data_IF_426239999818
#
_entry.id   IF_426239999818
#
_cell.length_a   1.000
_cell.length_b   1.000
_cell.length_c   1.000
_cell.angle_alpha   90.00
_cell.angle_beta   90.00
_cell.angle_gamma   90.00
#
_symmetry.space_group_name_H-M   'P 1'
#
loop_
_entity.id
_entity.type
_entity.pdbx_description
1 polymer ?
#
# COMPACT_ATOMS: atom_id res chain seq x y z
N UNK A 1 21.21 -7.67 9.17
CA UNK A 1 19.95 -8.38 8.14
C UNK A 1 20.09 -8.08 6.66
N UNK A 2 20.37 -8.24 5.68
CA UNK A 2 19.65 -7.38 4.02
C UNK A 2 18.65 -7.68 4.48
N UNK A 3 17.92 -6.73 3.98
CA UNK A 3 16.54 -6.31 3.92
C UNK A 3 15.97 -7.28 2.24
N UNK A 4 15.21 -8.48 2.16
CA UNK A 4 15.12 -8.67 1.21
C UNK A 4 13.70 -7.81 0.55
N UNK A 5 13.40 -7.49 -0.15
CA UNK A 5 11.98 -6.87 -0.76
C UNK A 5 11.25 -8.24 -1.26
N UNK A 6 9.95 -7.96 -0.56
CA UNK A 6 8.58 -9.03 -1.07
C UNK A 6 8.32 -9.11 -1.86
N UNK A 7 8.14 -10.81 -2.80
CA UNK A 7 7.70 -10.84 -4.05
C UNK A 7 8.75 -10.01 -4.81
N UNK A 8 9.95 -10.18 -4.70
CA UNK A 8 10.95 -9.14 -5.35
C UNK A 8 11.22 -9.66 -7.04
N UNK A 9 10.94 -11.04 -7.22
CA UNK A 9 11.21 -11.68 -9.02
C UNK A 9 10.05 -11.82 -9.47
N UNK A 10 8.65 -12.32 -8.30
CA UNK A 10 7.81 -12.41 -8.78
C UNK A 10 7.39 -11.11 -9.29
N UNK A 11 7.24 -9.81 -8.47
CA UNK A 11 6.95 -8.81 -9.05
C UNK A 11 7.15 -7.86 -10.53
N UNK A 12 8.45 -7.95 -10.61
CA UNK A 12 9.16 -7.25 -11.08
C UNK A 12 9.11 -8.52 -13.15
N UNK A 13 9.92 -9.57 -12.58
CA UNK A 13 8.94 -10.40 -13.87
C UNK A 13 7.47 -10.52 -14.19
N UNK A 14 6.60 -10.28 -13.74
CA UNK A 14 5.26 -10.26 -14.05
C UNK A 14 5.06 -9.10 -14.96
N UNK A 15 6.04 -7.46 -14.85
CA UNK A 15 6.02 -6.58 -15.52
C UNK A 15 6.17 -6.51 -17.00
N UNK A 16 6.84 -7.98 -17.31
CA UNK A 16 7.17 -8.26 -18.66
C UNK A 16 8.19 -7.45 -19.33
N UNK A 17 9.53 -7.05 -18.53
CA UNK A 17 9.99 -5.89 -18.42
C UNK A 17 10.61 -5.45 -19.97
N UNK A 18 10.51 -4.33 -20.48
CA UNK A 18 11.08 -4.13 -21.97
C UNK A 18 12.51 -3.49 -21.48
N UNK A 19 13.58 -3.52 -22.51
CA UNK A 19 14.56 -3.07 -22.09
C UNK A 19 14.54 -1.13 -22.58
N UNK A 20 13.86 -0.87 -23.24
CA UNK A 20 13.97 0.53 -23.66
C UNK A 20 12.49 0.80 -22.79
N UNK A 21 11.30 0.47 -22.08
CA UNK A 21 10.49 1.06 -21.75
C UNK A 21 10.58 1.57 -20.36
N UNK A 22 9.20 2.87 -20.54
CA UNK A 22 9.18 3.66 -19.15
C UNK A 22 8.55 2.88 -18.30
N UNK A 23 8.32 2.69 -16.80
CA UNK A 23 8.04 2.14 -15.50
C UNK A 23 7.93 3.24 -14.73
N UNK A 24 6.86 2.65 -13.61
CA UNK A 24 6.77 3.15 -12.65
C UNK A 24 7.18 2.77 -11.30
N UNK A 25 7.27 3.03 -10.16
CA UNK A 25 7.23 2.41 -8.76
C UNK A 25 6.56 3.66 -8.59
N UNK A 26 5.41 3.01 -8.03
CA UNK A 26 4.80 3.93 -6.89
C UNK A 26 4.94 3.99 -5.16
N UNK A 27 5.74 3.24 -5.03
CA UNK A 27 6.48 2.72 -3.73
C UNK A 27 7.69 2.51 -3.27
N UNK A 28 8.51 3.35 -3.64
CA UNK A 28 10.13 3.29 -3.92
C UNK A 28 10.50 2.46 -2.54
N UNK A 29 10.59 2.68 -1.19
CA UNK A 29 10.89 2.26 -0.27
C UNK A 29 12.62 2.80 -0.46
N UNK A 30 13.12 1.64 -0.12
CA UNK A 30 14.31 1.27 -0.16
C UNK A 30 14.92 1.12 -1.28
N UNK A 31 14.02 0.94 -2.67
CA UNK A 31 14.79 0.73 -3.60
C UNK A 31 15.03 -0.14 -4.37
N UNK A 32 14.52 -1.43 -3.52
CA UNK A 32 14.97 -3.05 -3.60
C UNK A 32 13.96 -3.66 -4.87
N UNK A 33 12.90 -3.52 -5.60
CA UNK A 33 11.92 -3.37 -6.57
C UNK A 33 12.55 -2.62 -7.45
N UNK A 34 13.03 -1.23 -7.72
CA UNK A 34 13.14 -0.48 -8.60
C UNK A 34 14.54 -1.06 -8.66
N UNK A 35 15.81 -0.91 -7.98
CA UNK A 35 16.92 -1.26 -8.47
C UNK A 35 16.88 -2.70 -9.26
N UNK A 36 15.96 -3.98 -9.05
CA UNK A 36 16.05 -5.25 -9.76
C UNK A 36 15.30 -5.12 -11.10
N UNK A 37 14.34 -3.84 -11.34
CA UNK A 37 13.37 -3.57 -12.56
C UNK A 37 14.91 -2.39 -13.26
N UNK A 38 15.53 -1.81 -12.82
CA UNK A 38 16.81 -1.41 -13.26
C UNK A 38 17.57 -1.72 -14.36
N UNK A 39 18.21 -3.01 -13.26
CA UNK A 39 19.28 -3.98 -14.03
C UNK A 39 18.62 -4.97 -15.59
N UNK A 40 17.47 -4.96 -15.81
CA UNK A 40 16.56 -5.17 -16.58
C UNK A 40 16.54 -4.06 -17.88
N UNK A 41 16.89 -2.61 -17.30
CA UNK A 41 16.84 -1.81 -18.43
C UNK A 41 18.12 -1.31 -18.92
N UNK A 42 18.49 -1.20 -20.55
CA UNK A 42 19.46 -1.02 -21.44
C UNK A 42 19.18 0.87 -21.77
N UNK A 43 17.81 1.12 -22.03
CA UNK A 43 17.71 2.75 -22.69
C UNK A 43 16.50 3.03 -21.72
N UNK A 44 15.59 2.19 -21.06
CA UNK A 44 14.11 2.52 -20.78
C UNK A 44 14.55 3.33 -19.33
N UNK A 45 13.78 3.81 -18.92
CA UNK A 45 13.57 4.71 -17.57
C UNK A 45 12.72 4.58 -16.46
N UNK A 46 12.86 4.37 -15.66
CA UNK A 46 11.89 4.57 -13.84
C UNK A 46 11.84 5.76 -13.56
N UNK A 47 10.31 6.02 -13.12
CA UNK A 47 9.86 7.48 -11.93
C UNK A 47 9.37 6.46 -10.69
N UNK A 48 9.92 6.79 -9.73
CA UNK A 48 9.70 5.89 -8.49
C UNK A 48 9.40 7.33 -7.79
N UNK A 49 8.32 6.91 -6.69
CA UNK A 49 7.32 7.80 -6.25
C UNK A 49 7.71 7.06 -4.51
N UNK A 50 7.73 8.42 -3.89
CA UNK A 50 7.12 7.81 -2.04
C UNK A 50 7.34 9.25 -1.58
N UNK A 51 6.21 8.58 -0.62
CA UNK A 51 5.69 10.28 0.17
C UNK A 51 6.53 10.48 1.51
N UNK A 52 7.37 9.24 1.83
CA UNK A 52 8.68 9.58 2.76
C UNK A 52 9.85 10.34 2.24
N UNK A 53 10.24 11.15 2.45
CA UNK A 53 11.81 11.96 2.27
C UNK A 53 12.76 11.18 2.41
N UNK A 54 12.79 11.12 3.56
CA UNK A 54 13.67 9.96 4.08
C UNK A 54 13.72 8.16 2.87
N UNK A 55 12.54 8.03 2.47
CA UNK A 55 12.98 6.79 2.27
C UNK A 55 13.61 6.99 0.66
N UNK A 56 13.19 8.37 0.02
CA UNK A 56 14.10 8.87 -1.15
C UNK A 56 15.76 9.40 -0.82
N UNK A 57 15.91 9.42 0.44
CA UNK A 57 17.02 9.95 0.80
C UNK A 57 17.92 8.80 1.00
N UNK A 58 17.31 8.03 1.48
CA UNK A 58 17.80 6.17 1.58
C UNK A 58 18.41 5.51 0.01
N UNK A 59 16.77 5.58 -0.85
CA UNK A 59 17.07 5.18 -1.89
C UNK A 59 18.33 6.15 -2.98
N UNK A 60 18.33 7.05 -2.87
CA UNK A 60 19.28 7.69 -3.63
C UNK A 60 20.56 7.38 -3.20
N UNK A 61 20.84 7.18 -2.20
CA UNK A 61 22.30 6.13 -1.25
C UNK A 61 22.34 4.56 -2.29
N UNK A 62 21.22 4.01 -2.02
CA UNK A 62 21.23 2.64 -2.08
C UNK A 62 21.30 2.86 -3.66
N UNK A 63 20.94 3.46 -4.62
CA UNK A 63 20.93 3.61 -6.04
C UNK A 63 21.87 3.96 -7.17
N UNK A 64 22.47 5.16 -5.93
CA UNK A 64 23.92 6.00 -6.62
C UNK A 64 24.77 5.47 -8.18
N UNK A 65 24.92 4.57 -8.08
CA UNK A 65 25.32 3.38 -9.52
C UNK A 65 24.55 3.62 -10.76
N UNK A 66 23.52 3.67 -10.19
CA UNK A 66 22.10 3.60 -11.35
C UNK A 66 20.96 4.51 -11.80
N UNK A 67 21.72 6.20 -11.31
CA UNK A 67 20.57 7.12 -10.87
C UNK A 67 20.25 7.48 -12.48
N UNK A 68 21.19 7.22 -13.64
CA UNK A 68 20.85 7.87 -14.94
C UNK A 68 19.58 7.19 -15.22
N UNK A 69 19.04 5.67 -14.75
CA UNK A 69 17.82 5.62 -15.28
C UNK A 69 16.98 5.50 -14.30
N UNK A 70 16.94 6.10 -12.93
CA UNK A 70 15.74 6.75 -12.57
C UNK A 70 15.29 8.06 -12.12
N UNK A 71 14.10 8.34 -11.93
CA UNK A 71 13.82 9.86 -11.50
C UNK A 71 13.48 9.36 -10.15
N UNK A 72 13.34 9.88 -9.10
CA UNK A 72 12.84 9.83 -8.13
C UNK A 72 12.30 11.19 -7.85
N UNK A 73 10.46 11.08 -7.57
CA UNK A 73 9.40 11.82 -6.70
C UNK A 73 9.08 11.48 -5.99
N UNK A 74 9.38 12.68 -5.03
CA UNK A 74 8.91 12.91 -3.56
C UNK A 74 7.45 13.64 -3.61
N UNK A 75 6.57 12.74 -4.24
CA UNK A 75 4.64 12.96 -3.78
C UNK A 75 4.34 11.36 -3.50
N UNK A 76 3.41 11.50 -3.35
CA UNK A 76 2.25 10.20 -3.27
C UNK A 76 1.71 9.87 -4.64
N UNK A 77 2.31 8.29 -5.06
CA UNK A 77 1.40 7.87 -6.16
C UNK A 77 0.19 8.29 -6.88
N UNK A 78 -0.82 8.53 -5.75
CA UNK A 78 -1.96 9.23 -6.06
C UNK A 78 -1.98 10.27 -7.07
N UNK A 79 -0.59 10.75 -7.62
CA UNK A 79 -0.79 11.75 -8.19
C UNK A 79 0.39 11.41 -9.72
N UNK A 80 0.54 10.46 -9.67
CA UNK A 80 1.31 9.83 -10.76
C UNK A 80 1.00 10.34 -11.97
N UNK A 81 -0.06 9.90 -12.38
CA UNK A 81 -0.33 10.88 -13.74
C UNK A 81 0.09 12.33 -13.63
N UNK A 82 -0.15 13.25 -12.95
CA UNK A 82 -0.05 14.34 -13.01
C UNK A 82 2.13 15.12 -13.17
N UNK A 83 2.29 13.90 -12.21
CA UNK A 83 3.74 14.50 -12.35
C UNK A 83 4.48 13.61 -12.98
N UNK A 84 4.06 12.55 -13.92
CA UNK A 84 4.23 12.31 -15.08
C UNK A 84 4.08 13.12 -16.37
N UNK A 85 3.02 13.88 -16.34
CA UNK A 85 2.72 14.35 -17.44
C UNK A 85 3.07 15.92 -17.44
N UNK A 86 3.83 16.38 -16.43
CA UNK A 86 4.43 17.54 -16.37
C UNK A 86 5.96 17.03 -16.41
N UNK A 87 6.38 16.06 -16.80
CA UNK A 87 7.82 15.33 -17.17
C UNK A 87 7.42 14.83 -19.05
N UNK A 88 6.49 15.12 -19.01
CA UNK A 88 6.13 14.86 -21.24
C UNK A 88 5.55 13.29 -21.51
N UNK A 89 5.46 12.86 -19.79
CA UNK A 89 4.76 11.33 -19.85
C UNK A 89 3.66 11.36 -19.84
N UNK A 90 2.92 10.35 -20.69
CA UNK A 90 1.75 10.19 -20.96
C UNK A 90 1.35 8.83 -21.05
N UNK A 91 2.01 7.89 -20.86
CA UNK A 91 1.54 6.53 -21.26
C UNK A 91 3.15 5.79 -20.72
N UNK A 92 2.84 4.68 -19.66
CA UNK A 92 3.67 3.38 -19.56
C UNK A 92 3.59 2.33 -20.00
N UNK A 93 4.50 1.57 -19.91
CA UNK A 93 4.80 0.39 -20.02
C UNK A 93 4.52 -0.74 -18.60
N UNK A 94 4.69 -0.09 -17.76
CA UNK A 94 4.48 -0.76 -16.32
C UNK A 94 4.49 -0.25 -15.41
N UNK A 95 3.76 -0.53 -14.63
CA UNK A 95 3.44 0.16 -12.92
C UNK A 95 3.95 -1.25 -12.04
N UNK A 96 4.16 -1.09 -10.90
CA UNK A 96 4.55 -1.89 -9.75
C UNK A 96 3.98 -0.76 -8.78
N UNK A 97 3.61 -1.25 -7.49
CA UNK A 97 3.55 -0.93 -6.15
C UNK A 97 3.81 -1.82 -4.92
N UNK A 98 3.97 -1.59 -3.83
CA UNK A 98 4.25 -2.29 -3.09
C UNK A 98 3.70 -1.79 -1.70
N UNK A 99 2.49 -2.01 -1.43
CA UNK A 99 1.58 -1.50 -0.31
C UNK A 99 1.86 -1.87 1.12
N UNK A 100 1.53 -0.79 2.11
CA UNK A 100 1.92 -1.20 3.28
C UNK A 100 3.12 0.39 3.87
N UNK A 101 3.60 -0.53 4.93
CA UNK A 101 4.55 0.32 5.71
C UNK A 101 5.92 -0.36 5.47
N UNK A 102 7.17 0.55 4.79
CA UNK A 102 8.03 0.14 4.91
C UNK A 102 8.95 -0.62 5.88
N UNK A 103 10.06 -1.33 6.11
CA UNK A 103 10.93 -2.25 6.94
C UNK A 103 11.35 -0.90 7.95
N UNK A 104 12.23 0.22 7.45
CA UNK A 104 12.48 1.04 8.42
C UNK A 104 11.46 1.64 9.32
N UNK A 105 10.38 2.35 8.53
CA UNK A 105 8.98 3.13 9.17
C UNK A 105 8.57 2.12 10.44
N UNK A 106 8.99 0.88 10.34
CA UNK A 106 8.39 0.06 11.24
C UNK A 106 9.66 -0.25 12.27
N UNK A 107 10.69 -0.40 11.82
CA UNK A 107 11.27 -0.66 12.81
C UNK A 107 12.83 0.56 13.42
N UNK A 108 12.86 1.67 12.81
CA UNK A 108 12.72 3.49 14.07
C UNK A 108 11.51 2.89 14.84
N UNK A 109 12.11 3.23 15.87
CA UNK A 109 11.30 3.67 16.88
C UNK A 109 10.66 4.68 17.24
N UNK A 110 11.18 5.83 16.69
CA UNK A 110 10.58 7.30 16.74
C UNK A 110 9.71 7.92 15.81
N UNK A 111 9.52 6.75 14.65
CA UNK A 111 8.37 6.77 13.89
C UNK A 111 6.65 6.47 14.72
N UNK A 112 6.84 5.55 15.71
CA UNK A 112 5.49 5.65 16.13
C UNK A 112 4.88 4.31 15.48
N UNK A 113 5.00 3.24 14.62
CA UNK A 113 3.98 2.36 13.95
C UNK A 113 3.90 1.28 15.06
N UNK A 114 5.43 1.14 15.96
CA UNK A 114 4.84 -0.03 16.27
C UNK A 114 4.64 0.04 17.56
N UNK A 115 3.87 -1.01 18.15
CA UNK A 115 3.25 -1.11 19.47
C UNK A 115 4.45 -2.02 20.49
N UNK A 116 6.02 -2.11 19.83
CA UNK A 116 6.54 -2.99 20.60
C UNK A 116 7.96 -2.02 21.16
N UNK A 117 7.64 -1.01 20.68
CA UNK A 117 8.28 0.15 21.21
C UNK A 117 7.47 1.70 21.97
N UNK A 118 8.05 2.71 23.25
CA UNK A 118 7.47 3.20 23.21
C UNK A 118 7.81 4.50 22.58
N UNK A 119 7.02 5.18 21.93
CA UNK A 119 7.49 6.05 21.19
C UNK A 119 5.69 7.51 21.01
N UNK A 120 6.08 8.42 20.65
CA UNK A 120 5.58 9.78 20.43
C UNK A 120 4.18 8.95 19.47
N UNK A 121 2.83 9.25 19.34
CA UNK A 121 2.14 8.63 18.23
C UNK A 121 2.02 9.36 17.40
N UNK A 122 2.68 9.03 16.20
CA UNK A 122 3.23 9.99 14.98
C UNK A 122 2.42 8.96 13.60
N UNK A 123 3.14 7.98 13.80
CA UNK A 123 2.39 6.88 12.38
C UNK A 123 2.84 7.40 11.00
N UNK A 124 3.15 8.71 10.99
CA UNK A 124 3.15 9.64 9.18
C UNK A 124 4.03 9.13 8.71
N UNK A 125 3.78 8.55 7.32
CA UNK A 125 4.91 8.26 6.19
C UNK A 125 5.45 9.97 5.46
N UNK A 126 4.62 10.60 5.09
CA UNK A 126 5.06 11.84 4.96
C UNK A 126 5.11 13.05 6.46
N UNK A 127 6.06 13.49 6.76
CA UNK A 127 6.40 13.84 8.25
C UNK A 127 5.99 15.15 7.84
N UNK A 128 5.75 16.05 6.83
CA UNK A 128 5.76 17.01 6.89
C UNK A 128 3.75 17.48 6.27
N UNK A 129 2.88 16.60 6.87
CA UNK A 129 1.81 16.37 6.80
C UNK A 129 1.50 16.51 8.41
N UNK A 130 0.20 17.27 8.27
CA UNK A 130 -0.37 17.83 10.02
C UNK A 130 -1.03 16.89 10.98
N UNK A 131 -1.80 15.84 10.13
CA UNK A 131 -2.42 15.17 10.44
C UNK A 131 -1.52 13.51 11.07
N UNK A 132 -1.62 13.24 12.26
CA UNK A 132 -0.68 11.91 13.08
C UNK A 132 -1.61 11.24 13.93
N UNK A 133 -1.45 9.78 14.16
CA UNK A 133 -1.75 9.48 15.09
C UNK A 133 -2.03 9.56 16.42
N UNK A 134 -1.38 10.97 17.15
CA UNK A 134 -1.96 11.75 18.02
C UNK A 134 -3.12 11.99 18.18
N UNK A 135 -3.15 13.21 17.45
CA UNK A 135 -4.18 13.70 17.06
C UNK A 135 -5.63 13.15 16.63
N UNK A 136 -5.58 11.79 16.22
CA UNK A 136 -7.02 11.15 16.20
C UNK A 136 -7.36 10.77 17.18
N UNK A 137 -6.22 9.94 17.96
CA UNK A 137 -6.76 9.28 19.35
C UNK A 137 -7.25 10.64 19.96
N UNK A 138 -6.61 11.74 20.17
CA UNK A 138 -7.02 12.99 21.41
C UNK A 138 -8.18 13.16 20.80
N UNK A 139 -8.35 13.76 19.53
CA UNK A 139 -9.61 14.71 18.99
C UNK A 139 -10.69 13.99 18.23
N UNK A 140 -10.65 12.98 17.59
CA UNK A 140 -11.67 12.56 16.89
C UNK A 140 -12.96 12.08 17.58
N UNK A 141 -13.99 12.19 17.20
CA UNK A 141 -15.18 11.61 18.27
C UNK A 141 -15.28 10.77 18.34
N UNK A 142 -16.47 9.86 18.97
CA UNK A 142 -16.86 8.07 19.61
C UNK A 142 -17.03 7.56 18.15
N UNK A 143 -17.48 8.55 17.51
CA UNK A 143 -18.54 7.92 16.02
C UNK A 143 -17.28 7.72 15.35
N UNK A 144 -16.03 8.65 15.03
CA UNK A 144 -15.66 8.85 14.13
C UNK A 144 -14.15 7.31 14.68
N UNK A 145 -13.55 7.22 15.82
CA UNK A 145 -12.87 6.23 16.71
C UNK A 145 -13.40 4.90 16.59
N UNK A 146 -14.85 4.70 16.39
CA UNK A 146 -15.37 3.41 15.73
C UNK A 146 -15.65 3.39 14.34
N UNK A 147 -15.91 4.01 13.32
CA UNK A 147 -16.19 4.10 12.08
C UNK A 147 -14.31 3.52 11.95
N UNK A 148 -13.25 4.14 12.22
CA UNK A 148 -12.04 3.66 11.42
C UNK A 148 -11.83 2.36 12.21
N UNK A 149 -11.70 2.49 13.86
CA UNK A 149 -11.68 0.44 14.23
C UNK A 149 -12.30 -0.46 13.79
N UNK A 150 -13.76 -0.13 13.01
CA UNK A 150 -14.13 -1.31 12.57
C UNK A 150 -13.69 -1.58 10.71
N UNK A 151 -13.88 0.16 10.45
CA UNK A 151 -13.56 -0.02 8.68
C UNK A 151 -12.20 -0.53 8.30
N UNK A 152 -11.23 0.03 9.45
CA UNK A 152 -10.17 -0.21 8.79
C UNK A 152 -8.94 -0.98 9.79
N UNK A 153 -9.59 -1.86 11.09
CA UNK A 153 -9.05 -2.46 11.85
C UNK A 153 -9.61 -3.74 11.75
N UNK A 154 -10.99 -4.31 11.30
CA UNK A 154 -11.89 -5.17 11.57
C UNK A 154 -11.78 -5.57 12.77
N UNK A 155 -11.89 -4.79 14.22
CA UNK A 155 -11.40 -4.65 15.66
C UNK A 155 -12.92 -5.12 16.06
N UNK A 156 -13.02 -6.07 16.92
CA UNK A 156 -14.54 -6.71 17.36
C UNK A 156 -14.94 -5.58 18.16
N UNK A 157 -13.77 -4.94 19.12
CA UNK A 157 -14.34 -4.67 20.36
C UNK A 157 -14.43 -3.13 20.40
N UNK A 158 -14.40 -3.14 19.17
CA UNK A 158 -14.48 -1.25 18.97
C UNK A 158 -15.22 -0.56 19.68
N UNK A 159 -16.27 -0.35 20.28
CA UNK A 159 -17.10 0.25 20.96
C UNK A 159 -16.54 0.49 22.43
N UNK A 160 -15.75 -0.74 22.90
CA UNK A 160 -15.15 -1.04 23.97
C UNK A 160 -13.80 -0.06 24.44
N UNK A 161 -13.05 -0.09 23.15
CA UNK A 161 -11.99 0.58 22.44
C UNK A 161 -11.95 2.48 22.49
N UNK A 162 -13.47 2.27 21.70
CA UNK A 162 -13.08 3.82 21.57
C UNK A 162 -13.40 4.61 22.98
N UNK A 163 -14.41 3.78 24.09
CA UNK A 163 -14.81 4.45 25.23
C UNK A 163 -13.65 4.59 26.31
N UNK A 164 -12.56 3.91 25.96
CA UNK A 164 -11.52 3.72 26.83
C UNK A 164 -10.73 4.89 26.76
N UNK A 165 -10.63 4.88 25.03
CA UNK A 165 -9.80 6.09 24.38
C UNK A 165 -10.25 7.61 24.89
N UNK A 166 -11.52 7.53 24.64
CA UNK A 166 -12.24 8.96 25.43
C UNK A 166 -12.08 9.49 27.07
N UNK A 167 -12.48 7.91 27.80
CA UNK A 167 -11.79 8.39 28.92
C UNK A 167 -10.70 8.52 29.56
N UNK A 168 -9.77 7.81 28.79
CA UNK A 168 -8.41 8.31 29.35
C UNK A 168 -8.02 9.11 28.88
N UNK A 169 -8.55 9.99 27.17
CA UNK A 169 -7.90 11.27 26.86
C UNK A 169 -8.89 12.82 27.81
N UNK A 170 -9.66 12.32 28.73
CA UNK A 170 -10.60 13.39 29.70
C UNK A 170 -9.92 13.40 30.68
N UNK A 171 -9.13 12.28 31.49
CA UNK A 171 -7.70 12.58 31.97
C UNK A 171 -6.87 13.00 32.05
N UNK A 172 -5.92 12.74 31.00
CA UNK A 172 -4.65 13.32 30.17
C UNK A 172 -4.55 12.59 29.19
N UNK A 173 -3.83 13.49 27.90
CA UNK A 173 -3.89 13.07 26.72
C UNK A 173 -3.21 11.79 26.88
N UNK A 174 -3.44 10.72 25.43
CA UNK A 174 -2.90 9.64 24.88
C UNK A 174 -1.16 10.41 24.32
N UNK A 175 -0.21 9.60 24.76
CA UNK A 175 0.76 10.67 23.83
C UNK A 175 1.81 9.93 23.08
N UNK A 176 1.83 8.87 23.96
CA UNK A 176 2.93 7.30 23.25
C UNK A 176 1.87 6.02 23.16
N UNK A 177 3.51 5.25 22.53
CA UNK A 177 2.24 4.15 21.21
C UNK A 177 1.86 3.39 22.77
N UNK A 178 2.32 3.11 23.64
CA UNK A 178 2.64 2.72 24.85
C UNK A 178 1.23 2.86 25.96
N UNK A 179 0.97 3.61 26.08
CA UNK A 179 -0.12 4.80 26.91
C UNK A 179 -1.33 4.06 26.32
N UNK A 180 -1.31 4.06 24.73
CA UNK A 180 -2.49 3.70 23.78
C UNK A 180 -2.38 1.90 23.95
N UNK A 181 -1.62 1.26 23.77
CA UNK A 181 -1.03 -0.20 24.46
C UNK A 181 -2.23 -0.40 25.81
N UNK A 182 -2.17 0.28 26.54
CA UNK A 182 -2.48 -0.08 28.47
C UNK A 182 -4.24 0.74 28.23
N UNK A 183 -4.42 1.85 27.43
CA UNK A 183 -5.76 1.86 27.05
C UNK A 183 -6.79 0.59 26.39
N UNK A 184 -5.83 0.15 25.52
CA UNK A 184 -6.52 -0.53 24.63
C UNK A 184 -7.20 -2.55 25.23
N UNK A 185 -5.79 -2.54 26.11
CA UNK A 185 -5.27 -3.95 27.02
C UNK A 185 -6.80 -4.12 28.03
N UNK A 186 -7.07 -2.54 28.66
CA UNK A 186 -7.79 -2.36 29.60
C UNK A 186 -9.53 -2.40 29.39
N UNK A 187 -9.47 -2.00 27.88
CA UNK A 187 -10.35 -2.19 27.17
C UNK A 187 -11.17 -3.63 26.60
N UNK A 188 -10.22 -4.67 26.48
CA UNK A 188 -10.46 -6.29 26.13
C UNK A 188 -10.73 -6.94 27.15
N UNK A 189 -11.12 -8.20 27.04
CA UNK A 189 -11.78 -9.34 28.11
C UNK A 189 -10.77 -10.17 28.48
N UNK A 190 -10.20 -10.46 29.42
CA UNK A 190 -9.20 -11.59 29.53
C UNK A 190 -8.56 -12.82 28.56
N UNK A 191 -9.99 -13.01 27.88
CA UNK A 191 -10.07 -14.16 27.33
C UNK A 191 -9.05 -14.13 25.58
N UNK A 192 -9.78 -12.41 25.38
CA UNK A 192 -8.87 -11.81 24.34
C UNK A 192 -7.61 -11.53 24.65
N UNK A 193 -6.91 -11.24 25.74
CA UNK A 193 -5.41 -10.88 25.76
C UNK A 193 -5.17 -12.08 25.60
N UNK A 194 -5.16 -13.37 26.24
CA UNK A 194 -4.40 -14.50 26.40
C UNK A 194 -4.16 -15.56 24.91
N UNK A 195 -5.08 -14.90 23.63
CA UNK A 195 -4.69 -15.25 22.40
C UNK A 195 -3.92 -15.21 21.74
N UNK A 196 -3.20 -15.88 20.79
CA UNK A 196 -2.16 -15.80 19.90
C UNK A 196 -2.62 -14.39 19.15
N UNK A 197 -1.28 -13.22 19.08
CA UNK A 197 -1.23 -12.25 18.16
C UNK A 197 -0.91 -10.86 19.67
N UNK A 198 -0.77 -9.47 19.00
CA UNK A 198 -0.71 -8.55 20.15
C UNK A 198 -1.90 -8.04 19.69
N UNK A 199 -2.80 -7.71 21.06
CA UNK A 199 -4.41 -7.00 21.29
C UNK A 199 -4.26 -5.70 20.64
N UNK A 200 -3.00 -5.24 20.62
CA UNK A 200 -3.10 -3.72 20.38
C UNK A 200 -3.05 -3.60 18.26
N UNK A 201 -2.94 -4.68 17.86
CA UNK A 201 -2.85 -5.29 16.10
C UNK A 201 -3.38 -4.22 15.26
N UNK A 202 -4.85 -4.63 15.39
CA UNK A 202 -5.96 -4.53 14.50
C UNK A 202 -6.26 -2.62 14.81
N UNK A 203 -6.29 -2.04 15.92
CA UNK A 203 -6.41 -0.89 16.03
C UNK A 203 -5.45 0.33 15.81
N UNK A 204 -3.88 -0.16 16.06
CA UNK A 204 -2.60 0.48 15.10
C UNK A 204 -2.51 0.73 13.60
N UNK A 205 -3.44 -1.00 13.24
CA UNK A 205 -3.51 -0.86 11.63
C UNK A 205 -4.29 0.29 11.27
N UNK A 206 -5.71 0.36 11.90
CA UNK A 206 -6.65 1.36 11.98
C UNK A 206 -6.50 2.71 11.67
N UNK A 207 -5.40 3.63 13.24
CA UNK A 207 -4.37 4.19 13.16
C UNK A 207 -3.96 4.69 11.88
N UNK A 208 -2.99 4.16 11.30
CA UNK A 208 -1.91 3.84 10.40
C UNK A 208 -2.89 4.18 8.92
N UNK A 209 -4.02 3.24 8.71
CA UNK A 209 -4.77 3.80 7.85
C UNK A 209 -5.47 5.30 7.63
N UNK A 210 -5.87 5.54 8.95
CA UNK A 210 -6.34 6.58 8.58
C UNK A 210 -5.49 7.60 8.78
N UNK A 211 -4.38 8.09 9.24
CA UNK A 211 -3.09 9.11 9.39
C UNK A 211 -2.49 9.15 7.99
N UNK A 212 -2.68 8.28 7.18
CA UNK A 212 -1.80 7.87 5.85
C UNK A 212 -2.74 7.83 4.79
N UNK A 213 -4.07 7.71 4.98
CA UNK A 213 -5.28 7.94 3.90
C UNK A 213 -4.88 7.10 2.73
N UNK A 214 -4.34 5.54 3.68
CA UNK A 214 -4.17 4.49 2.65
C UNK A 214 -5.12 3.76 1.87
N UNK A 215 -6.35 3.89 1.95
CA UNK A 215 -7.07 3.14 1.31
C UNK A 215 -7.60 4.70 0.21
N UNK A 216 -7.87 5.73 0.07
CA UNK A 216 -8.39 6.47 -0.67
C UNK A 216 -7.03 6.56 -1.50
N UNK A 217 -5.95 6.81 -1.08
CA UNK A 217 -4.47 6.57 -1.98
C UNK A 217 -4.45 5.73 -2.87
N UNK A 218 -4.91 4.36 -2.64
CA UNK A 218 -4.99 3.49 -3.20
C UNK A 218 -5.94 3.38 -4.61
N UNK A 219 -7.44 3.70 -4.18
CA UNK A 219 -8.35 3.50 -4.93
C UNK A 219 -7.97 4.80 -5.95
N UNK A 220 -7.44 6.28 -5.84
CA UNK A 220 -6.89 7.36 -6.70
C UNK A 220 -5.97 6.02 -7.77
N UNK A 221 -4.93 5.74 -6.67
CA UNK A 221 -4.02 5.56 -7.52
C UNK A 221 -3.28 4.55 -8.83
N UNK A 222 -4.96 3.46 -8.33
CA UNK A 222 -5.04 2.34 -8.93
C UNK A 222 -5.71 2.94 -10.38
N UNK A 223 -6.75 3.95 -10.36
CA UNK A 223 -7.42 4.38 -11.21
C UNK A 223 -6.50 5.30 -12.35
N UNK A 224 -5.14 6.31 -11.59
CA UNK A 224 -4.43 6.83 -12.22
C UNK A 224 -3.49 5.99 -13.02
N UNK A 225 -2.68 4.51 -12.55
CA UNK A 225 -2.15 3.62 -13.06
C UNK A 225 -2.55 2.93 -14.54
N UNK A 226 -4.08 2.81 -14.25
CA UNK A 226 -4.83 1.89 -15.30
C UNK A 226 -4.96 2.83 -16.01
N UNK A 227 -5.10 4.15 -16.33
CA UNK A 227 -5.69 5.04 -16.92
C UNK A 227 -4.03 5.33 -18.22
N UNK A 228 -3.20 5.00 -17.78
CA UNK A 228 -1.73 5.85 -18.27
C UNK A 228 -0.84 4.51 -18.65
N UNK A 229 -1.43 3.02 -18.44
CA UNK A 229 -0.87 2.07 -19.30
C UNK A 229 -0.82 1.75 -20.64
N UNK A 230 0.04 1.78 -21.38
CA UNK A 230 0.07 1.44 -23.04
C UNK A 230 -0.68 -0.42 -23.33
N UNK A 231 -0.98 -0.53 -24.50
CA UNK A 231 -1.24 -1.28 -24.58
C UNK A 231 0.14 -2.11 -24.31
N UNK A 232 -0.44 -3.30 -24.36
CA UNK A 232 0.60 -4.80 -23.67
C UNK A 232 1.02 -4.57 -22.21
N UNK A 233 1.07 -3.05 -21.59
CA UNK A 233 1.53 -2.79 -20.35
C UNK A 233 1.02 -3.45 -19.03
N UNK A 234 1.60 -3.68 -17.69
CA UNK A 234 1.48 -4.35 -16.91
C UNK A 234 1.09 -2.99 -15.47
N UNK A 235 0.56 -3.18 -14.57
CA UNK A 235 0.07 -3.24 -13.09
C UNK A 235 0.22 -4.23 -12.45
N UNK A 236 1.51 -4.47 -11.20
CA UNK A 236 1.49 -5.76 -10.65
C UNK A 236 1.46 -4.76 -9.18
N UNK A 237 0.45 -5.17 -7.86
CA UNK A 237 0.40 -4.75 -6.96
C UNK A 237 0.80 -5.93 -6.12
N UNK A 238 1.22 -5.46 -4.95
CA UNK A 238 1.57 -6.30 -3.71
C UNK A 238 0.95 -5.39 -2.54
N UNK A 239 0.03 -6.34 -1.86
CA UNK A 239 -0.71 -5.83 -1.01
C UNK A 239 -0.95 -6.58 0.60
N UNK A 240 -0.94 -6.23 1.96
CA UNK A 240 -0.55 -6.60 3.16
C UNK A 240 -1.62 -7.16 4.04
N UNK A 241 -2.90 -6.83 3.89
CA UNK A 241 -4.30 -6.79 4.55
C UNK A 241 -5.52 -7.10 3.77
N UNK A 242 -6.63 -6.87 4.00
CA UNK A 242 -7.57 -7.98 3.48
C UNK A 242 -8.57 -6.47 2.41
N UNK A 243 -8.18 -5.78 2.98
CA UNK A 243 -8.83 -3.87 2.41
C UNK A 243 -8.25 -3.83 1.35
N UNK A 244 -6.59 -3.81 1.45
CA UNK A 244 -6.14 -3.54 0.09
C UNK A 244 -6.33 -4.56 -0.96
N UNK A 245 -6.57 -5.98 -0.61
CA UNK A 245 -6.13 -7.20 -1.34
C UNK A 245 -7.68 -6.94 -2.18
N UNK A 246 -8.95 -7.25 -1.13
CA UNK A 246 -10.07 -6.38 -1.66
C UNK A 246 -10.50 -5.51 -2.80
N UNK A 247 -9.89 -4.65 -3.08
CA UNK A 247 -9.77 -3.11 -3.34
C UNK A 247 -9.37 -3.35 -4.68
N UNK A 248 -7.66 -3.82 -4.73
CA UNK A 248 -7.18 -4.46 -5.83
C UNK A 248 -7.66 -5.36 -6.94
N UNK A 249 -8.36 -6.45 -5.90
CA UNK A 249 -9.20 -7.62 -6.51
C UNK A 249 -10.65 -6.73 -7.38
N UNK A 250 -11.52 -6.22 -6.54
CA UNK A 250 -12.08 -5.93 -7.15
C UNK A 250 -12.19 -4.70 -8.33
N UNK A 251 -11.35 -3.63 -8.44
CA UNK A 251 -10.85 -2.81 -9.55
C UNK A 251 -10.36 -3.48 -10.73
N UNK A 252 -9.30 -4.32 -10.04
CA UNK A 252 -8.77 -5.37 -11.81
C UNK A 252 -10.19 -6.23 -12.22
N UNK A 253 -11.08 -6.97 -11.34
CA UNK A 253 -11.88 -7.58 -11.88
C UNK A 253 -12.68 -6.38 -12.79
N UNK A 254 -13.27 -5.90 -12.04
CA UNK A 254 -13.88 -3.82 -13.01
C UNK A 254 -13.65 -4.19 -14.30
N UNK A 255 -12.69 -3.79 -14.29
CA UNK A 255 -11.52 -3.20 -15.70
C UNK A 255 -11.76 -4.67 -16.71
N UNK A 256 -11.14 -6.04 -15.76
CA UNK A 256 -11.25 -7.11 -17.23
C UNK A 256 -12.65 -7.55 -17.44
N UNK A 257 -13.78 -7.11 -16.50
CA UNK A 257 -15.05 -7.73 -17.38
C UNK A 257 -15.25 -6.68 -18.07
N UNK A 258 -16.06 -7.79 -19.36
CA UNK A 258 -17.18 -6.77 -20.35
C UNK A 258 -18.34 -6.19 -19.10
N UNK A 259 -18.74 -5.08 -19.99
CA UNK A 259 -20.02 -4.84 -19.06
C UNK A 259 -21.11 -5.38 -18.46
N UNK A 260 -22.17 -4.81 -18.16
CA UNK A 260 -23.13 -6.00 -17.92
C UNK A 260 -24.28 -5.19 -18.79
N UNK A 261 -24.65 -6.11 -19.43
CA UNK A 261 -25.86 -6.61 -20.84
C UNK A 261 -26.69 -6.90 -20.13
N UNK A 262 -28.02 -6.28 -19.54
CA UNK A 262 -29.36 -6.87 -19.54
C UNK A 262 -29.76 -7.93 -20.79
N UNK A 263 -29.49 -9.42 -20.33
CA UNK A 263 -30.27 -10.21 -21.46
C UNK A 263 -31.36 -9.91 -22.25
N UNK A 264 -32.49 -9.38 -21.98
CA UNK A 264 -33.54 -8.83 -22.80
C UNK A 264 -33.37 -7.91 -23.59
N UNK A 265 -32.19 -7.18 -23.50
CA UNK A 265 -32.05 -6.35 -24.95
C UNK A 265 -31.18 -6.70 -26.03
N UNK A 266 -32.23 -7.02 -26.88
CA UNK A 266 -31.34 -7.47 -28.21
C UNK A 266 -29.85 -6.69 -28.79
N UNK A 267 -28.84 -7.27 -28.28
CA UNK A 267 -27.45 -6.74 -28.92
C UNK A 267 -27.01 -7.56 -29.63
N UNK A 268 -26.30 -6.99 -30.71
CA UNK A 268 -25.35 -8.08 -32.03
C UNK A 268 -24.53 -8.42 -30.82
N UNK A 269 -23.68 -9.52 -30.65
CA UNK A 269 -22.63 -9.89 -30.37
C UNK A 269 -21.09 -8.76 -30.65
N UNK A 270 -21.19 -8.64 -31.72
CA UNK A 270 -20.05 -8.10 -32.26
C UNK A 270 -20.33 -6.35 -31.27
N UNK A 271 -21.54 -5.89 -31.13
CA UNK A 271 -21.75 -4.59 -30.54
C UNK A 271 -21.64 -4.43 -28.95
N UNK A 272 -20.86 -5.72 -28.13
CA UNK A 272 -21.10 -5.95 -27.07
C UNK A 272 -19.26 -5.33 -26.89
N UNK A 273 -19.30 -4.12 -26.15
CA UNK A 273 -17.77 -3.71 -25.75
C UNK A 273 -16.77 -5.28 -25.01
N UNK A 274 -16.00 -5.21 -25.44
CA UNK A 274 -15.12 -6.34 -24.79
C UNK A 274 -14.21 -5.58 -23.33
N UNK A 275 -14.11 -6.26 -22.72
CA UNK A 275 -13.10 -5.17 -21.54
C UNK A 275 -11.83 -4.89 -22.07
N UNK A 276 -11.24 -3.94 -21.93
CA UNK A 276 -9.74 -3.35 -21.99
C UNK A 276 -8.81 -3.94 -21.71
N UNK A 277 -9.28 -4.84 -20.55
CA UNK A 277 -8.09 -5.44 -19.58
C UNK A 277 -8.19 -7.15 -19.63
N UNK A 278 -7.02 -7.69 -19.44
CA UNK A 278 -7.18 -9.26 -19.01
C UNK A 278 -5.95 -9.20 -17.22
N UNK A 279 -6.77 -10.33 -16.77
CA UNK A 279 -6.39 -10.54 -15.67
C UNK A 279 -5.39 -11.67 -15.54
N UNK A 280 -3.78 -11.33 -15.24
CA UNK A 280 -2.80 -12.18 -15.43
C UNK A 280 -2.93 -12.96 -14.26
N UNK A 281 -3.04 -12.64 -12.73
CA UNK A 281 -3.59 -13.47 -12.11
C UNK A 281 -4.89 -13.93 -11.49
N UNK A 282 -5.52 -14.88 -12.00
CA UNK A 282 -6.78 -15.45 -11.37
C UNK A 282 -6.82 -15.33 -9.87
N UNK A 283 -5.75 -15.62 -9.49
CA UNK A 283 -5.65 -16.17 -8.07
C UNK A 283 -4.06 -15.13 -7.58
N UNK A 284 -3.99 -14.82 -6.43
CA UNK A 284 -2.73 -13.91 -6.07
C UNK A 284 -1.39 -14.66 -6.18
N UNK A 285 -0.78 -14.21 -6.35
CA UNK A 285 0.89 -15.01 -6.21
C UNK A 285 0.96 -14.55 -5.11
N UNK A 286 1.53 -15.22 -4.10
CA UNK A 286 2.00 -15.51 -2.68
C UNK A 286 3.81 -15.95 -2.21
N UNK A 287 4.03 -15.62 -1.37
CA UNK A 287 5.54 -16.17 -1.32
C UNK A 287 6.24 -17.68 -1.38
N UNK A 288 6.63 -18.33 -1.67
CA UNK A 288 7.34 -19.49 -1.52
C UNK A 288 7.90 -19.67 0.05
N UNK A 289 7.57 -21.01 0.31
CA UNK A 289 8.13 -21.20 1.60
C UNK A 289 9.69 -21.13 1.91
N UNK A 290 10.55 -20.84 1.28
CA UNK A 290 11.53 -20.63 1.06
C UNK A 290 11.51 -18.88 1.55
N UNK A 291 11.06 -17.70 0.93
CA UNK A 291 10.92 -16.75 1.17
C UNK A 291 10.49 -16.42 2.74
N UNK A 292 9.01 -16.83 3.24
CA UNK A 292 8.56 -17.33 4.32
C UNK A 292 9.17 -17.44 5.52
N UNK A 293 10.31 -18.28 5.44
CA UNK A 293 11.84 -18.23 6.46
C UNK A 293 12.45 -17.34 6.58
N UNK A 294 13.03 -16.89 5.27
CA UNK A 294 14.06 -15.44 5.43
C UNK A 294 13.07 -14.11 5.77
N UNK A 295 11.85 -14.54 5.19
CA UNK A 295 11.40 -12.65 5.84
C UNK A 295 10.12 -13.07 5.85
N UNK A 296 9.64 -13.18 7.05
CA UNK A 296 8.28 -12.68 7.99
C UNK A 296 7.59 -11.94 7.51
N UNK A 297 7.75 -10.81 6.79
CA UNK A 297 6.92 -9.89 6.36
C UNK A 297 5.91 -10.66 4.72
N UNK A 298 6.45 -11.29 4.84
CA UNK A 298 5.90 -11.59 2.78
C UNK A 298 4.38 -12.94 3.58
N UNK A 299 4.48 -13.53 5.00
CA UNK A 299 3.21 -14.32 5.31
C UNK A 299 1.91 -13.63 5.13
N UNK A 300 1.55 -12.50 4.53
CA UNK A 300 0.36 -11.90 4.42
C UNK A 300 0.28 -11.41 2.80
N UNK A 301 1.40 -11.08 1.98
CA UNK A 301 1.83 -10.64 0.93
C UNK A 301 0.65 -11.56 -0.47
N UNK A 302 0.20 -11.02 -0.75
CA UNK A 302 -0.70 -11.13 -2.12
C UNK A 302 0.15 -9.97 -3.78
N UNK A 303 0.20 -10.60 -4.23
CA UNK A 303 0.90 -10.51 -5.58
C UNK A 303 -0.76 -10.36 -6.47
N UNK A 304 -1.11 -9.38 -6.87
CA UNK A 304 -1.78 -8.97 -8.53
C UNK A 304 -1.46 -8.68 -9.71
N UNK A 305 -1.78 -8.81 -10.82
CA UNK A 305 -1.37 -8.45 -12.00
C UNK A 305 -2.64 -8.05 -13.08
N UNK A 306 -2.50 -7.07 -13.43
CA UNK A 306 -3.09 -6.91 -14.90
C UNK A 306 -2.81 -6.35 -15.80
N UNK A 307 -3.13 -6.49 -17.18
CA UNK A 307 -2.52 -5.96 -18.17
C UNK A 307 -3.57 -5.26 -19.32
N UNK A 308 -3.06 -4.58 -19.52
CA UNK A 308 -4.12 -3.50 -20.73
C UNK A 308 -3.70 -4.35 -22.18
N UNK A 309 -5.12 -4.92 -22.66
CA UNK A 309 -4.83 -5.59 -23.93
C UNK A 309 -4.24 -4.50 -24.89
N UNK A 310 -3.78 -5.57 -26.09
CA UNK A 310 -3.31 -4.59 -26.91
C UNK A 310 -3.78 -4.88 -27.97
N UNK A 311 -4.13 -3.48 -29.04
CA UNK A 311 -5.04 -3.21 -30.36
C UNK A 311 -4.79 -4.84 -31.07
#
# INVERSE_FOLDING_TARGET
MRHTSVLLKETVDSLNVKEDGIYVDGTLGRGGHSGYLISKLKSGHLYAFDKDSQAIAESTENLKDVLSYITMIHNDFRSMKEELAKRGICEVDGIMMDLGVSSPQFDDPTRGFSYRYDARLDMRMNQEQELDAYQIVNTYSFEELCRILREYGEEKFTKSIARAIEKQRAIQPIETTFQLVDVIKSALPDKVLRQKGHPAKQTFQALRIEVNDELGALQKGLEEALSILKPNGRCAIITFHSFEDRMVKNVFKEYSSAPYIDPRIPIKASDIKQADYNLITKKPITATDEELEDNHRSHSAKLRVIEKKGE
#
